data_IF_611718389699
#
_entry.id   IF_611718389699
#
_cell.length_a   1.000
_cell.length_b   1.000
_cell.length_c   1.000
_cell.angle_alpha   90.00
_cell.angle_beta   90.00
_cell.angle_gamma   90.00
#
_symmetry.space_group_name_H-M   'P 1'
#
loop_
_entity.id
_entity.type
_entity.pdbx_description
1 polymer ?
#
# COMPACT_ATOMS: atom_id res chain seq x y z
N UNK A 1 10.19 -30.18 -3.84
CA UNK A 1 10.92 -28.67 -4.32
C UNK A 1 9.27 -27.92 -4.58
N UNK A 2 8.77 -28.48 -5.73
CA UNK A 2 7.23 -27.43 -6.28
C UNK A 2 6.44 -27.23 -5.40
N UNK A 3 6.18 -27.69 -4.16
CA UNK A 3 5.33 -27.53 -3.00
C UNK A 3 5.80 -26.18 -2.16
N UNK A 4 7.09 -26.09 -2.50
CA UNK A 4 7.65 -25.06 -1.58
C UNK A 4 7.65 -23.87 -1.99
N UNK A 5 7.88 -24.01 -3.34
CA UNK A 5 7.63 -22.50 -3.87
C UNK A 5 6.95 -22.18 -4.28
N UNK A 6 5.20 -23.28 -4.58
CA UNK A 6 3.99 -22.68 -4.62
C UNK A 6 3.30 -22.38 -3.23
N UNK A 7 3.66 -22.69 -2.03
CA UNK A 7 3.44 -22.18 -0.92
C UNK A 7 4.09 -20.79 -0.81
N UNK A 8 5.46 -20.43 -1.19
CA UNK A 8 6.05 -19.67 -0.82
C UNK A 8 5.43 -18.42 -2.05
N UNK A 9 4.79 -18.61 -3.06
CA UNK A 9 4.40 -17.64 -4.20
C UNK A 9 3.16 -17.32 -3.59
N UNK A 10 1.67 -18.09 -3.10
CA UNK A 10 0.55 -17.85 -2.35
C UNK A 10 0.83 -17.00 -1.56
N UNK A 11 1.77 -16.97 -0.16
CA UNK A 11 2.24 -16.50 1.05
C UNK A 11 2.61 -15.53 0.49
N UNK A 12 3.30 -14.72 -0.32
CA UNK A 12 4.35 -13.30 0.15
C UNK A 12 3.42 -12.18 -1.20
N UNK A 13 3.42 -12.93 -2.36
CA UNK A 13 2.95 -11.89 -3.76
C UNK A 13 2.61 -11.64 -4.44
N UNK A 14 2.53 -13.20 -5.19
CA UNK A 14 2.30 -13.51 -6.49
C UNK A 14 0.60 -13.13 -6.84
N UNK A 15 -0.21 -13.26 -5.98
CA UNK A 15 -1.44 -12.48 -6.35
C UNK A 15 -1.45 -11.12 -6.51
N UNK A 16 -0.69 -10.38 -5.91
CA UNK A 16 -0.83 -8.81 -5.96
C UNK A 16 -0.19 -8.67 -7.23
N UNK A 17 0.99 -9.35 -7.62
CA UNK A 17 1.66 -9.21 -9.16
C UNK A 17 0.48 -9.72 -10.24
N UNK A 18 0.20 -10.93 -10.19
CA UNK A 18 -0.33 -11.04 -11.34
C UNK A 18 -1.66 -10.31 -11.47
N UNK A 19 -2.81 -9.99 -10.16
CA UNK A 19 -3.62 -9.03 -10.00
C UNK A 19 -3.06 -7.58 -10.54
N UNK A 20 -1.85 -7.12 -10.36
CA UNK A 20 -1.75 -5.94 -10.82
C UNK A 20 -1.03 -5.84 -12.39
N UNK A 21 -0.79 -6.88 -13.05
CA UNK A 21 -0.54 -6.99 -14.67
C UNK A 21 -1.64 -7.33 -15.38
N UNK A 22 -2.74 -8.58 -14.56
CA UNK A 22 -3.51 -8.23 -15.04
C UNK A 22 -4.77 -6.95 -15.76
N UNK A 23 -4.62 -6.10 -13.97
CA UNK A 23 -5.63 -5.06 -13.75
C UNK A 23 -5.12 -3.98 -14.78
N UNK A 24 -3.37 -3.80 -15.05
CA UNK A 24 -2.76 -2.84 -16.18
C UNK A 24 -3.20 -3.45 -17.67
N UNK A 25 -3.05 -5.41 -17.77
CA UNK A 25 -3.75 -5.58 -19.03
C UNK A 25 -4.74 -4.90 -19.40
N UNK A 26 -5.58 -5.50 -18.89
CA UNK A 26 -7.27 -4.98 -18.97
C UNK A 26 -7.48 -3.57 -19.24
N UNK A 27 -6.98 -2.70 -18.45
CA UNK A 27 -7.18 -1.08 -18.56
C UNK A 27 -6.50 -0.84 -19.80
N UNK A 28 -5.27 -1.05 -20.64
CA UNK A 28 -4.94 -0.93 -21.46
C UNK A 28 -5.52 -1.38 -22.70
N UNK A 29 -6.13 -2.35 -22.41
CA UNK A 29 -6.78 -3.29 -23.84
C UNK A 29 -8.23 -2.59 -23.97
N UNK A 30 -8.85 -2.34 -23.50
CA UNK A 30 -10.18 -2.28 -22.95
C UNK A 30 -10.47 -0.99 -21.83
N UNK A 31 -10.32 0.09 -21.88
CA UNK A 31 -10.31 1.24 -20.63
C UNK A 31 -11.66 1.11 -20.01
N UNK A 32 -12.72 1.49 -21.06
CA UNK A 32 -14.29 1.48 -20.68
C UNK A 32 -14.68 0.59 -20.22
N UNK A 33 -14.56 -1.06 -20.77
CA UNK A 33 -15.12 -2.18 -19.77
C UNK A 33 -14.26 -2.31 -18.10
N UNK A 34 -13.18 -1.97 -18.19
CA UNK A 34 -12.36 -1.51 -16.78
C UNK A 34 -13.06 -0.67 -16.19
N UNK A 35 -13.21 0.32 -16.56
CA UNK A 35 -13.86 1.52 -15.65
C UNK A 35 -15.73 1.27 -15.29
N UNK A 36 -15.63 0.22 -16.34
CA UNK A 36 -17.49 -0.24 -15.98
C UNK A 36 -17.27 -1.17 -15.10
N UNK A 37 -16.39 -2.12 -15.14
CA UNK A 37 -16.03 -2.71 -13.66
C UNK A 37 -16.13 -2.11 -12.33
N UNK A 38 -15.32 -1.24 -12.12
CA UNK A 38 -14.95 -0.68 -10.96
C UNK A 38 -16.31 0.22 -10.85
N UNK A 39 -16.74 1.33 -11.64
CA UNK A 39 -18.23 1.45 -11.12
C UNK A 39 -19.60 1.13 -11.24
N UNK A 40 -19.61 -0.43 -11.59
CA UNK A 40 -20.45 -1.44 -11.10
C UNK A 40 -21.37 -0.81 -9.90
N UNK A 41 -22.67 -0.45 -10.08
CA UNK A 41 -23.20 -0.45 -8.83
C UNK A 41 -23.82 -1.69 -8.03
N UNK A 42 -23.18 -1.83 -7.18
CA UNK A 42 -23.59 -2.88 -6.29
C UNK A 42 -25.03 -2.81 -5.33
N UNK A 43 -24.74 -1.58 -5.00
CA UNK A 43 -26.17 -1.79 -4.03
C UNK A 43 -25.83 -0.06 -3.70
N UNK A 44 -27.29 0.41 -3.90
CA UNK A 44 -27.75 2.02 -3.93
C UNK A 44 -28.86 2.12 -2.49
N UNK A 45 -27.77 2.64 -1.51
CA UNK A 45 -28.25 3.28 -0.22
C UNK A 45 -28.91 4.80 0.28
N UNK A 46 -28.89 4.81 1.15
CA UNK A 46 -28.73 6.58 1.49
C UNK A 46 -27.97 6.93 2.74
N UNK A 47 -27.25 5.75 2.80
CA UNK A 47 -26.36 6.09 4.08
C UNK A 47 -24.75 5.70 3.96
N UNK A 48 -23.89 5.30 3.10
CA UNK A 48 -22.97 4.67 2.72
C UNK A 48 -22.30 4.84 0.96
N UNK A 49 -21.46 5.30 1.01
CA UNK A 49 -21.49 4.93 -0.71
C UNK A 49 -20.66 6.50 -1.40
N UNK A 50 -20.58 6.62 -2.25
CA UNK A 50 -20.20 7.77 -3.20
C UNK A 50 -21.60 8.45 -3.74
N UNK A 51 -21.90 9.94 -3.16
CA UNK A 51 -22.81 9.74 -3.82
C UNK A 51 -23.24 9.99 -5.43
N UNK A 52 -24.37 9.60 -5.59
CA UNK A 52 -25.14 9.87 -7.00
C UNK A 52 -26.66 10.34 -7.14
N UNK A 53 -26.88 11.23 -7.64
CA UNK A 53 -27.92 11.84 -7.81
C UNK A 53 -29.16 11.61 -6.28
N UNK A 54 -28.41 12.24 -5.28
CA UNK A 54 -29.52 12.13 -4.14
C UNK A 54 -29.32 11.11 -3.30
N UNK A 55 -28.83 9.79 -3.95
CA UNK A 55 -28.43 8.72 -3.38
C UNK A 55 -27.26 8.28 -3.12
N UNK A 56 -26.50 7.04 -1.89
CA UNK A 56 -25.42 6.55 -2.13
C UNK A 56 -25.52 5.65 -2.50
N UNK A 57 -24.33 5.39 -3.45
CA UNK A 57 -23.72 4.04 -3.99
C UNK A 57 -22.67 3.34 -3.65
N UNK A 58 -22.78 2.03 -3.10
CA UNK A 58 -21.29 1.64 -3.53
C UNK A 58 -21.19 0.61 -4.67
N UNK A 59 -19.75 1.19 -4.88
CA UNK A 59 -19.49 0.59 -6.04
C UNK A 59 -18.60 -0.47 -5.54
N UNK A 60 -18.17 -1.27 -6.69
CA UNK A 60 -16.98 -2.04 -6.67
C UNK A 60 -15.61 -1.25 -6.30
N UNK A 61 -15.37 0.06 -6.69
CA UNK A 61 -14.21 0.55 -6.44
C UNK A 61 -14.16 0.77 -5.16
N UNK A 62 -15.72 1.74 -4.47
CA UNK A 62 -15.35 1.48 -3.38
C UNK A 62 -15.39 0.71 -2.21
N UNK A 63 -16.21 -0.60 -2.62
CA UNK A 63 -15.87 -1.64 -1.36
C UNK A 63 -13.60 -2.45 -1.25
N UNK A 64 -13.46 -1.86 -2.83
CA UNK A 64 -12.09 -2.28 -2.54
C UNK A 64 -11.08 -1.14 -1.99
N UNK A 65 -11.45 0.39 -1.90
CA UNK A 65 -10.63 1.47 -1.72
C UNK A 65 -10.81 2.14 -0.30
N UNK A 66 -12.01 1.64 0.02
CA UNK A 66 -12.55 2.05 1.39
C UNK A 66 -12.69 0.61 2.01
N UNK A 67 -13.45 0.16 2.06
CA UNK A 67 -13.52 -1.32 2.93
C UNK A 67 -12.53 -2.21 3.22
N UNK A 68 -11.44 -2.57 1.56
CA UNK A 68 -10.59 -3.48 2.03
C UNK A 68 -9.00 -2.71 2.85
N UNK A 69 -9.12 -1.45 2.53
CA UNK A 69 -8.34 -0.35 2.53
C UNK A 69 -8.40 -0.61 4.45
N UNK A 70 -9.80 -0.58 4.86
CA UNK A 70 -9.67 -0.10 6.18
C UNK A 70 -9.71 -1.19 6.76
N UNK A 71 -9.76 -3.12 6.50
CA UNK A 71 -9.51 -3.99 7.20
C UNK A 71 -7.96 -4.35 7.23
N UNK A 72 -7.33 -3.62 6.03
CA UNK A 72 -5.95 -3.71 5.63
C UNK A 72 -5.11 -3.04 6.78
N UNK A 73 -5.58 -1.42 7.31
CA UNK A 73 -4.89 -0.50 7.56
C UNK A 73 -5.32 -1.29 9.38
N UNK A 74 -6.41 -1.82 9.50
CA UNK A 74 -6.98 -2.31 11.28
C UNK A 74 -5.69 -3.60 11.50
N UNK A 75 -5.24 -4.66 10.68
CA UNK A 75 -4.48 -5.06 10.91
C UNK A 75 -2.91 -4.57 10.56
N UNK A 76 -2.65 -3.78 9.81
CA UNK A 76 -1.44 -2.78 10.04
C UNK A 76 -1.67 -2.05 11.67
N UNK A 77 -2.50 -1.84 12.03
CA UNK A 77 -2.94 -0.95 13.31
C UNK A 77 -2.38 -1.99 14.19
N UNK A 78 -2.86 -3.64 14.51
CA UNK A 78 -2.50 -4.25 15.31
C UNK A 78 -1.01 -4.59 15.63
N UNK A 79 -0.52 -4.98 14.21
CA UNK A 79 0.73 -5.16 14.23
C UNK A 79 2.06 -3.90 14.83
N UNK A 80 1.53 -3.13 14.50
CA UNK A 80 2.17 -1.49 15.31
C UNK A 80 1.75 -1.88 17.07
N UNK A 81 0.43 -1.96 17.13
CA UNK A 81 0.34 -2.21 18.54
C UNK A 81 0.80 -3.06 19.45
N UNK A 82 0.98 -4.40 18.44
CA UNK A 82 1.89 -5.76 18.81
C UNK A 82 3.54 -5.37 19.39
N UNK A 83 4.19 -4.32 18.32
CA UNK A 83 5.61 -4.42 18.08
C UNK A 83 5.91 -3.32 19.58
N UNK A 84 4.54 -2.79 19.93
CA UNK A 84 5.05 -1.78 21.01
C UNK A 84 4.76 -2.44 22.63
N UNK A 85 4.37 -3.58 22.54
CA UNK A 85 4.42 -4.12 23.89
C UNK A 85 5.95 -4.92 24.12
N UNK A 86 5.74 -5.40 25.74
CA UNK A 86 6.97 -5.63 26.25
C UNK A 86 7.41 -6.85 25.65
N UNK A 87 8.64 -6.73 24.92
CA UNK A 87 9.45 -7.79 24.03
C UNK A 87 9.30 -7.24 22.64
N UNK A 88 8.83 -6.00 21.97
CA UNK A 88 8.52 -5.80 21.17
C UNK A 88 9.71 -5.19 20.15
N UNK A 89 9.60 -5.21 19.50
CA UNK A 89 11.13 -4.24 18.52
C UNK A 89 10.68 -2.77 18.74
N UNK A 90 9.62 -2.17 19.07
CA UNK A 90 9.20 -0.67 19.22
C UNK A 90 9.09 -0.13 20.93
N UNK A 91 9.37 -1.61 21.52
CA UNK A 91 9.08 -1.40 22.52
C UNK A 91 10.33 -0.45 23.85
N UNK A 92 11.42 -0.29 23.50
CA UNK A 92 12.32 0.01 23.78
C UNK A 92 12.60 1.35 22.72
N UNK A 93 12.82 2.64 23.47
CA UNK A 93 12.20 3.96 22.91
C UNK A 93 14.20 4.00 22.69
N UNK A 94 15.09 3.28 22.55
CA UNK A 94 16.85 3.56 22.03
C UNK A 94 16.87 2.81 21.01
N UNK A 95 15.92 1.61 20.83
CA UNK A 95 16.25 0.89 19.46
C UNK A 95 14.74 1.27 18.67
N UNK A 96 13.68 1.88 19.13
CA UNK A 96 12.42 1.90 18.10
C UNK A 96 13.45 3.70 17.53
N UNK A 97 14.40 4.61 17.85
CA UNK A 97 14.41 5.65 17.29
C UNK A 97 15.21 5.43 15.98
N UNK A 98 15.76 4.30 15.71
CA UNK A 98 16.35 4.36 14.54
C UNK A 98 15.75 3.59 13.23
N UNK A 99 14.37 2.50 13.56
CA UNK A 99 13.50 2.74 12.68
C UNK A 99 12.55 4.04 12.54
N UNK A 100 12.57 4.57 13.42
CA UNK A 100 11.74 5.86 13.74
C UNK A 100 12.02 6.61 12.80
N UNK A 101 13.53 7.16 13.11
CA UNK A 101 14.05 8.37 12.40
C UNK A 101 14.54 7.43 10.61
N UNK A 102 14.41 6.55 9.72
CA UNK A 102 14.43 6.18 9.10
C UNK A 102 13.34 6.24 8.30
N UNK A 103 12.44 5.69 8.90
CA UNK A 103 10.72 5.80 8.65
C UNK A 103 10.65 7.36 8.00
N UNK A 104 10.94 8.39 8.95
CA UNK A 104 10.90 10.06 8.70
C UNK A 104 11.63 10.48 7.76
N UNK A 105 13.04 10.08 7.78
CA UNK A 105 13.75 10.50 6.26
C UNK A 105 13.60 9.56 4.80
N UNK A 106 12.73 8.50 5.27
CA UNK A 106 12.05 7.60 3.87
C UNK A 106 10.87 8.44 3.79
N UNK A 107 10.28 9.23 4.28
CA UNK A 107 8.56 9.96 3.90
C UNK A 107 9.19 11.24 2.95
N UNK A 108 10.32 12.14 4.38
CA UNK A 108 10.24 13.65 3.94
C UNK A 108 10.84 13.91 3.15
N UNK A 109 12.54 13.02 2.65
CA UNK A 109 13.02 13.04 1.47
C UNK A 109 12.12 12.56 0.00
N UNK A 110 11.04 11.47 -0.04
CA UNK A 110 10.43 11.41 -1.46
C UNK A 110 9.25 12.58 -1.42
N UNK A 111 8.64 13.20 -0.29
CA UNK A 111 7.83 14.49 -0.47
C UNK A 111 8.76 15.39 -1.00
N UNK A 112 9.81 15.82 -0.53
CA UNK A 112 10.23 17.24 -0.66
C UNK A 112 11.06 16.77 -2.39
N UNK A 113 11.37 15.52 -2.53
CA UNK A 113 11.98 15.65 -4.22
C UNK A 113 10.61 15.88 -5.29
N UNK A 114 9.66 15.29 -4.53
CA UNK A 114 8.22 15.27 -5.60
C UNK A 114 7.59 17.11 -5.44
N UNK A 115 7.39 17.34 -4.20
CA UNK A 115 6.87 19.04 -4.49
C UNK A 115 8.10 19.60 -5.12
N UNK A 116 9.09 19.84 -4.79
CA UNK A 116 10.64 20.52 -5.46
C UNK A 116 10.11 20.73 -6.90
N UNK A 117 9.86 19.03 -7.83
CA UNK A 117 9.88 18.94 -8.92
C UNK A 117 8.28 19.63 -9.34
N UNK A 118 7.38 19.31 -8.83
CA UNK A 118 6.13 20.03 -9.04
C UNK A 118 6.66 21.38 -8.95
N UNK A 119 6.98 21.87 -8.29
CA UNK A 119 7.33 23.85 -8.30
C UNK A 119 7.94 24.07 -9.56
N UNK A 120 9.13 23.20 -9.97
CA UNK A 120 9.66 23.13 -11.08
C UNK A 120 9.85 23.20 -12.66
N UNK A 121 7.95 22.48 -12.48
CA UNK A 121 7.34 22.22 -13.78
C UNK A 121 6.53 23.06 -13.98
N UNK A 122 6.14 24.22 -13.00
CA UNK A 122 4.97 25.26 -12.67
C UNK A 122 3.74 24.67 -12.58
N UNK A 123 3.70 23.15 -11.88
CA UNK A 123 2.29 22.62 -12.04
C UNK A 123 2.20 22.45 -10.31
N UNK A 124 2.70 23.45 -9.74
CA UNK A 124 3.05 23.23 -7.81
C UNK A 124 1.30 23.00 -7.54
N UNK A 125 0.44 24.02 -7.89
CA UNK A 125 -0.92 23.69 -7.13
C UNK A 125 -1.97 22.70 -7.97
N UNK A 126 -1.14 22.10 -9.06
CA UNK A 126 -2.12 20.61 -9.26
C UNK A 126 -1.81 19.31 -9.00
N UNK A 127 -0.40 19.80 -8.20
CA UNK A 127 0.15 18.29 -8.02
C UNK A 127 0.57 18.69 -6.74
N UNK A 128 0.53 19.66 -5.87
CA UNK A 128 0.88 19.42 -4.31
C UNK A 128 0.03 18.65 -3.56
N UNK A 129 -1.23 18.26 -3.88
CA UNK A 129 -1.86 17.08 -2.77
C UNK A 129 -1.02 15.83 -3.13
N UNK A 130 -0.77 15.59 -3.76
CA UNK A 130 0.27 14.28 -4.25
C UNK A 130 1.04 14.36 -3.76
N UNK A 131 1.84 15.06 -2.09
CA UNK A 131 2.71 14.75 -1.45
C UNK A 131 3.25 12.96 -0.88
N UNK A 132 2.17 12.78 -0.52
CA UNK A 132 2.34 11.28 0.07
C UNK A 132 2.36 10.48 -1.14
N UNK A 133 2.15 10.23 -2.37
CA UNK A 133 2.16 9.20 -3.46
C UNK A 133 3.79 8.72 -3.43
N UNK A 134 4.70 9.08 -2.98
CA UNK A 134 6.35 8.93 -3.34
C UNK A 134 6.48 8.03 -2.00
N UNK A 135 5.60 8.52 -0.88
CA UNK A 135 5.96 8.08 0.68
C UNK A 135 5.40 6.57 0.76
N UNK A 136 4.27 6.06 -0.25
CA UNK A 136 4.18 4.96 0.26
C UNK A 136 4.52 3.54 -0.16
N UNK A 137 4.97 2.68 0.78
CA UNK A 137 5.89 1.63 0.65
C UNK A 137 4.65 0.29 0.46
N UNK A 138 4.71 -0.50 -0.57
CA UNK A 138 4.18 -1.69 -0.55
C UNK A 138 4.85 -2.42 0.33
N UNK A 139 4.46 -3.32 1.22
CA UNK A 139 5.15 -4.68 2.22
C UNK A 139 5.37 -5.84 1.23
N UNK A 140 4.25 -6.18 0.58
CA UNK A 140 4.27 -7.36 -0.06
C UNK A 140 5.06 -7.54 -1.17
N UNK A 141 5.75 -6.50 -1.75
CA UNK A 141 5.97 -6.16 -3.27
C UNK A 141 7.58 -6.12 -2.82
N UNK A 142 7.88 -5.41 -1.32
CA UNK A 142 9.47 -5.07 -1.18
C UNK A 142 9.54 -5.97 -0.46
N UNK A 143 9.02 -7.04 0.35
CA UNK A 143 9.29 -8.22 1.33
C UNK A 143 10.04 -9.07 0.28
N UNK A 144 9.57 -9.15 -0.92
CA UNK A 144 9.45 -10.24 -2.15
C UNK A 144 10.79 -10.10 -2.18
N UNK A 145 11.00 -8.60 -3.08
CA UNK A 145 12.26 -8.34 -3.72
C UNK A 145 13.29 -8.49 -2.61
N UNK A 146 13.43 -7.67 -1.58
CA UNK A 146 14.14 -8.19 -0.44
C UNK A 146 14.82 -9.71 -0.25
N UNK A 147 13.82 -10.33 -0.29
CA UNK A 147 13.83 -12.05 0.07
C UNK A 147 15.00 -12.44 -1.74
N UNK A 148 14.31 -11.94 -2.55
CA UNK A 148 15.06 -12.43 -3.83
C UNK A 148 16.99 -12.25 -3.66
N UNK A 149 17.37 -10.60 -3.28
CA UNK A 149 18.21 -9.71 -3.50
C UNK A 149 18.78 -10.50 -2.09
N UNK A 150 19.06 -10.09 -1.01
CA UNK A 150 19.40 -10.22 -0.22
C UNK A 150 19.37 -12.36 0.89
N UNK A 151 18.41 -12.80 0.14
CA UNK A 151 18.39 -13.98 0.78
C UNK A 151 17.36 -14.31 1.49
N UNK A 152 16.45 -15.22 2.28
CA UNK A 152 15.63 -15.15 3.00
C UNK A 152 16.28 -14.83 4.59
N UNK A 153 17.45 -15.20 4.97
CA UNK A 153 17.79 -15.68 6.51
C UNK A 153 18.21 -13.59 6.46
N UNK A 154 18.18 -12.93 6.07
CA UNK A 154 18.83 -11.35 6.04
C UNK A 154 18.74 -11.02 6.92
N UNK A 155 19.53 -10.40 7.98
CA UNK A 155 18.39 -9.34 8.87
C UNK A 155 17.74 -8.05 8.41
N UNK A 156 18.27 -7.20 7.19
CA UNK A 156 18.02 -6.76 6.73
C UNK A 156 16.30 -6.79 6.16
N UNK A 157 15.96 -8.09 6.12
CA UNK A 157 14.01 -8.04 6.17
C UNK A 157 13.83 -7.71 7.15
N UNK A 158 14.09 -8.24 8.23
CA UNK A 158 13.04 -7.85 9.83
C UNK A 158 13.14 -6.50 9.63
N UNK A 159 14.21 -5.62 9.49
CA UNK A 159 14.34 -4.35 8.90
C UNK A 159 13.28 -3.44 8.30
N UNK A 160 12.98 -3.92 7.10
CA UNK A 160 12.43 -3.40 6.03
C UNK A 160 10.82 -3.70 6.66
N UNK A 161 10.71 -4.80 6.95
CA UNK A 161 9.38 -4.94 7.48
C UNK A 161 9.14 -4.05 8.36
N UNK A 162 9.56 -3.50 9.51
CA UNK A 162 9.58 -2.82 10.57
C UNK A 162 9.61 -0.91 9.80
N UNK A 163 9.97 -0.93 8.75
CA UNK A 163 9.85 0.36 8.19
C UNK A 163 8.28 0.14 7.66
N UNK A 164 7.91 -0.38 6.82
CA UNK A 164 7.39 -0.33 5.70
C UNK A 164 5.71 -0.69 6.05
N UNK A 165 5.67 -0.99 7.72
CA UNK A 165 3.95 -0.89 8.58
C UNK A 165 4.04 0.27 9.50
#
# INVERSE_FOLDING_TARGET
MIKRTLNFLLENSAFLIIGALLGLAWANIDHESYEHLLELPLFVNNLIGVPHDGHKIITLHFLVNDIFMAFFFAIAGKEIWEATLPGGPLHNPKRAAVPIVAAVGGMVGPALIYLYGAHLIGEYETLANGWAIPCATDIAFSYMIARIVFGAAHPAISFLLLLAI
#
